data_IF_476252975689
#
_entry.id   IF_476252975689
#
_cell.length_a   1.000
_cell.length_b   1.000
_cell.length_c   1.000
_cell.angle_alpha   90.00
_cell.angle_beta   90.00
_cell.angle_gamma   90.00
#
_symmetry.space_group_name_H-M   'P 1'
#
loop_
_entity.id
_entity.type
_entity.pdbx_description
1 polymer ?
#
# COMPACT_ATOMS: atom_id res chain seq x y z
N UNK A 1 -5.96 -23.05 22.53
CA UNK A 1 -5.23 -23.83 22.95
C UNK A 1 -4.08 -23.90 21.71
N UNK A 2 -2.74 -24.08 22.06
CA UNK A 2 -1.77 -24.10 21.07
C UNK A 2 -1.51 -23.02 20.03
N UNK A 3 -0.71 -22.90 19.27
CA UNK A 3 0.91 -23.16 19.18
C UNK A 3 1.44 -23.34 18.16
N UNK A 4 2.68 -22.58 17.57
CA UNK A 4 3.42 -22.81 16.75
C UNK A 4 3.98 -23.19 15.30
N UNK A 5 4.75 -23.03 14.39
CA UNK A 5 5.03 -22.87 12.93
C UNK A 5 5.61 -24.40 12.53
N UNK A 6 6.39 -25.38 11.59
CA UNK A 6 6.98 -23.63 10.88
C UNK A 6 7.25 -24.10 9.02
N UNK A 7 7.73 -23.34 8.30
CA UNK A 7 8.23 -23.48 6.74
C UNK A 7 8.35 -24.89 6.16
N UNK A 8 7.85 -24.80 4.69
CA UNK A 8 8.73 -25.36 3.88
C UNK A 8 8.43 -24.54 2.40
N UNK A 9 9.30 -24.54 1.27
CA UNK A 9 9.84 -23.75 0.23
C UNK A 9 9.24 -23.96 -0.70
N UNK A 10 9.33 -22.54 -1.56
CA UNK A 10 8.78 -22.57 -3.37
C UNK A 10 9.86 -22.69 -3.96
N UNK A 11 9.61 -23.44 -5.66
CA UNK A 11 10.93 -23.15 -6.73
C UNK A 11 9.87 -22.70 -7.94
N UNK A 12 10.24 -21.73 -8.16
CA UNK A 12 9.16 -20.95 -9.75
C UNK A 12 10.99 -21.55 -10.71
N UNK A 13 10.29 -21.17 -12.08
CA UNK A 13 10.87 -21.64 -13.50
C UNK A 13 10.26 -20.32 -14.48
N UNK A 14 11.73 -19.34 -14.99
CA UNK A 14 11.30 -18.45 -16.02
C UNK A 14 11.29 -19.00 -17.59
N UNK A 15 10.87 -18.75 -18.62
CA UNK A 15 11.36 -18.59 -20.31
C UNK A 15 10.95 -17.73 -20.89
N UNK A 16 12.13 -17.48 -21.60
CA UNK A 16 12.50 -16.40 -22.69
C UNK A 16 11.78 -16.60 -23.90
N UNK A 17 11.94 -15.42 -25.02
CA UNK A 17 12.47 -15.61 -26.22
C UNK A 17 12.36 -14.03 -27.14
N UNK A 18 13.22 -14.06 -28.01
CA UNK A 18 13.79 -12.59 -28.80
C UNK A 18 13.20 -13.30 -30.15
N UNK A 19 13.11 -11.71 -31.33
CA UNK A 19 14.05 -11.62 -32.53
C UNK A 19 13.42 -10.73 -33.13
N UNK A 20 14.28 -9.88 -33.46
CA UNK A 20 15.39 -9.20 -34.76
C UNK A 20 14.95 -8.21 -36.21
N UNK A 21 15.17 -7.69 -36.59
CA UNK A 21 14.87 -6.09 -36.89
C UNK A 21 15.45 -6.62 -39.00
N UNK A 22 15.51 -6.54 -39.62
CA UNK A 22 16.51 -5.19 -40.60
C UNK A 22 15.87 -4.19 -41.32
N UNK A 23 16.54 -3.33 -41.65
CA UNK A 23 16.38 -1.79 -42.77
C UNK A 23 16.97 -2.25 -44.05
N UNK A 24 17.22 -1.60 -45.04
CA UNK A 24 17.62 -0.51 -45.71
C UNK A 24 17.51 0.92 -46.58
N UNK A 25 17.51 2.13 -46.02
CA UNK A 25 17.67 2.82 -47.04
C UNK A 25 17.19 3.60 -48.13
N UNK A 26 16.35 4.81 -48.13
CA UNK A 26 16.96 6.01 -48.77
C UNK A 26 16.65 7.50 -48.65
N UNK A 27 17.36 7.80 -49.30
CA UNK A 27 18.03 9.75 -49.11
C UNK A 27 17.52 10.89 -49.68
N UNK A 28 17.07 11.73 -48.77
CA UNK A 28 17.26 13.53 -49.77
C UNK A 28 15.84 13.49 -49.89
N UNK A 29 15.35 14.73 -49.53
CA UNK A 29 14.93 16.32 -49.89
C UNK A 29 14.71 17.52 -49.24
N UNK A 30 15.25 18.22 -48.99
CA UNK A 30 15.48 19.83 -48.17
C UNK A 30 14.46 20.64 -48.70
N UNK A 31 13.35 21.37 -48.31
CA UNK A 31 12.78 22.29 -49.32
C UNK A 31 12.06 23.23 -47.59
N UNK A 32 12.11 24.48 -47.55
CA UNK A 32 11.85 25.20 -46.55
C UNK A 32 10.55 25.93 -47.11
N UNK A 33 9.34 25.86 -46.63
CA UNK A 33 8.67 27.21 -46.74
C UNK A 33 7.17 27.19 -46.18
N UNK A 34 7.31 27.90 -45.19
CA UNK A 34 6.61 29.12 -44.52
C UNK A 34 4.76 28.81 -44.26
N UNK A 35 4.50 29.21 -43.58
CA UNK A 35 3.17 29.82 -42.27
C UNK A 35 1.30 29.37 -43.02
N UNK A 36 0.85 28.57 -41.66
CA UNK A 36 -0.20 29.76 -41.46
C UNK A 36 -0.38 29.08 -39.73
N UNK A 37 -0.36 30.65 -39.19
CA UNK A 37 -0.78 30.31 -37.58
C UNK A 37 -2.28 30.20 -37.79
N UNK A 38 -3.02 28.93 -37.41
CA UNK A 38 -4.15 28.84 -36.45
C UNK A 38 -4.76 29.61 -35.63
N UNK A 39 -4.99 30.60 -35.42
CA UNK A 39 -6.05 31.66 -34.15
C UNK A 39 -6.31 30.40 -33.07
N UNK A 40 -5.68 30.24 -32.37
CA UNK A 40 -6.35 29.44 -31.09
C UNK A 40 -6.74 30.23 -30.23
N UNK A 41 -8.43 29.70 -30.53
CA UNK A 41 -9.48 30.74 -29.38
C UNK A 41 -8.90 30.72 -28.06
N UNK A 42 -9.16 31.25 -27.87
CA UNK A 42 -8.53 31.34 -26.00
C UNK A 42 -9.74 31.12 -25.33
N UNK A 43 -10.77 30.25 -25.79
CA UNK A 43 -11.80 29.63 -24.91
C UNK A 43 -11.18 28.22 -24.96
N UNK A 44 -10.85 27.97 -26.11
CA UNK A 44 -10.04 26.19 -25.90
C UNK A 44 -8.53 26.34 -24.74
N UNK A 45 -8.49 27.18 -24.52
CA UNK A 45 -7.27 26.59 -23.45
C UNK A 45 -7.90 26.66 -21.91
N UNK A 46 -8.83 27.70 -21.71
CA UNK A 46 -9.81 27.55 -20.58
C UNK A 46 -10.50 26.16 -20.54
N UNK A 47 -10.82 25.56 -20.89
CA UNK A 47 -11.69 24.19 -21.44
C UNK A 47 -10.55 23.51 -21.24
N UNK A 48 -9.11 23.44 -21.10
CA UNK A 48 -8.20 22.19 -20.66
C UNK A 48 -7.72 22.73 -19.32
N UNK A 49 -8.02 24.05 -18.98
CA UNK A 49 -7.20 24.46 -17.55
C UNK A 49 -8.59 23.76 -16.99
N UNK A 50 -9.51 23.60 -16.83
CA UNK A 50 -11.02 23.58 -16.07
C UNK A 50 -10.74 21.48 -15.71
N UNK A 51 -10.56 21.32 -17.04
CA UNK A 51 -10.02 19.92 -17.28
C UNK A 51 -8.79 19.46 -16.70
N UNK A 52 -8.19 20.52 -15.65
CA UNK A 52 -7.02 20.53 -14.60
C UNK A 52 -7.74 19.31 -13.27
N UNK A 53 -8.69 18.68 -13.38
CA UNK A 53 -9.15 17.96 -12.35
C UNK A 53 -7.55 16.67 -12.82
N UNK A 54 -6.91 17.04 -11.37
CA UNK A 54 -6.28 15.89 -11.33
C UNK A 54 -6.75 14.56 -11.97
N UNK A 55 -5.66 14.05 -13.11
CA UNK A 55 -5.55 12.57 -13.11
C UNK A 55 -5.31 11.99 -11.75
N UNK A 56 -5.98 11.56 -10.96
CA UNK A 56 -5.73 10.92 -9.96
C UNK A 56 -5.08 9.73 -10.02
N UNK A 57 -3.39 9.86 -10.17
CA UNK A 57 -2.42 8.79 -10.28
C UNK A 57 -3.06 7.67 -10.10
N UNK A 58 -3.31 6.58 -10.18
CA UNK A 58 -3.94 5.28 -10.25
C UNK A 58 -3.42 4.95 -9.25
N UNK A 59 -2.34 5.27 -9.00
CA UNK A 59 -1.18 4.83 -7.40
C UNK A 59 -1.41 5.27 -6.57
N UNK A 60 -2.41 6.08 -6.57
CA UNK A 60 -3.00 6.87 -4.89
C UNK A 60 -3.77 6.55 -4.43
N UNK A 61 -4.92 5.74 -5.24
CA UNK A 61 -6.05 5.15 -5.03
C UNK A 61 -5.92 4.25 -3.58
N UNK A 62 -4.70 3.02 -3.80
CA UNK A 62 -4.86 1.73 -3.18
C UNK A 62 -4.22 2.12 -2.17
N UNK A 63 -4.47 3.14 -1.12
CA UNK A 63 -3.60 3.74 0.29
C UNK A 63 -4.42 3.43 1.51
N UNK A 64 -3.63 4.73 3.01
CA UNK A 64 -4.31 4.28 3.87
C UNK A 64 -4.32 5.71 3.66
N UNK A 65 -5.56 6.56 3.57
CA UNK A 65 -5.58 7.65 3.04
C UNK A 65 -5.32 8.73 4.81
N UNK A 66 -6.04 8.23 6.13
CA UNK A 66 -5.92 9.05 7.48
C UNK A 66 -5.34 8.77 8.16
N UNK A 67 -4.33 9.09 9.26
CA UNK A 67 -3.94 8.26 10.24
C UNK A 67 -4.60 8.90 11.36
N UNK A 68 -4.96 8.25 12.54
CA UNK A 68 -5.17 9.04 13.69
C UNK A 68 -4.75 7.80 15.34
N UNK A 69 -3.87 8.50 15.58
CA UNK A 69 -3.36 8.00 17.36
C UNK A 69 -4.65 8.39 18.25
N UNK A 70 -4.25 8.13 19.40
CA UNK A 70 -5.48 8.92 20.94
C UNK A 70 -4.65 9.91 21.14
N UNK A 71 -5.14 11.38 21.08
CA UNK A 71 -4.52 12.42 21.25
C UNK A 71 -4.36 12.69 22.47
N UNK A 72 -4.79 11.75 23.96
CA UNK A 72 -4.96 11.96 25.17
C UNK A 72 -4.64 10.94 26.35
N UNK A 73 -4.06 10.22 25.31
CA UNK A 73 -2.91 8.92 26.12
C UNK A 73 -1.67 8.98 25.92
N UNK A 74 -0.30 8.60 27.22
CA UNK A 74 0.96 8.74 26.88
C UNK A 74 1.46 8.53 25.59
N UNK A 75 2.34 9.63 25.03
CA UNK A 75 3.44 8.27 23.66
C UNK A 75 2.37 8.63 22.54
N UNK A 76 1.58 9.84 22.62
CA UNK A 76 0.80 9.65 21.43
C UNK A 76 1.39 10.03 19.75
N UNK A 77 2.78 10.47 20.00
CA UNK A 77 3.93 10.64 18.69
C UNK A 77 4.09 9.33 18.91
N UNK A 78 4.93 8.11 19.49
CA UNK A 78 5.21 6.44 19.29
C UNK A 78 4.33 6.21 18.65
N UNK A 79 2.75 6.08 19.01
CA UNK A 79 1.62 5.34 18.24
C UNK A 79 1.42 5.78 16.63
N UNK A 80 1.71 7.53 16.92
CA UNK A 80 1.23 7.80 15.28
C UNK A 80 2.67 7.22 14.25
N UNK A 81 3.37 7.99 14.93
CA UNK A 81 4.61 7.19 14.13
C UNK A 81 4.60 5.43 13.47
N UNK A 82 4.19 4.41 15.10
CA UNK A 82 3.89 3.26 14.65
C UNK A 82 2.75 2.78 13.22
N UNK A 83 1.58 3.79 13.89
CA UNK A 83 0.33 3.37 12.40
C UNK A 83 1.03 3.83 11.15
N UNK A 84 1.83 4.94 11.38
CA UNK A 84 2.51 5.53 9.86
C UNK A 84 3.37 4.23 9.11
N UNK A 85 3.70 3.33 10.11
CA UNK A 85 5.32 2.79 9.69
C UNK A 85 4.56 1.64 9.32
N UNK A 86 3.50 0.74 10.26
CA UNK A 86 2.41 0.11 9.38
C UNK A 86 1.98 0.40 8.07
N UNK A 87 1.04 1.50 7.89
CA UNK A 87 0.31 1.91 6.44
C UNK A 87 1.59 1.62 5.40
N UNK A 88 3.11 2.04 5.62
CA UNK A 88 3.83 2.30 4.99
C UNK A 88 4.01 0.62 4.07
N UNK A 89 4.57 -0.16 5.62
CA UNK A 89 4.71 -1.70 5.06
C UNK A 89 3.71 -2.44 4.56
N UNK A 90 2.21 -2.01 4.61
CA UNK A 90 1.17 -2.79 3.78
C UNK A 90 0.60 -2.10 2.80
N UNK A 91 1.30 -0.99 2.11
CA UNK A 91 1.27 -0.93 1.00
C UNK A 91 1.45 -1.54 0.09
N UNK A 92 2.56 -2.23 -0.77
CA UNK A 92 2.71 -3.20 -1.45
C UNK A 92 1.45 -4.20 -1.75
N UNK A 93 0.72 -4.81 -0.70
CA UNK A 93 -0.15 -5.62 -0.28
C UNK A 93 -1.46 -4.72 -0.58
N UNK A 94 -1.95 -3.89 -0.59
CA UNK A 94 -3.06 -2.67 -0.47
C UNK A 94 -2.96 -2.34 -2.23
N UNK A 95 -1.67 -2.19 -2.56
CA UNK A 95 -1.62 -2.41 -4.11
C UNK A 95 -2.07 -3.44 -4.68
N UNK A 96 -1.61 -4.70 -4.60
CA UNK A 96 -1.48 -5.91 -5.13
C UNK A 96 -3.26 -6.14 -5.33
N UNK A 97 -3.92 -5.92 -4.37
CA UNK A 97 -5.19 -6.08 -3.85
C UNK A 97 -6.49 -5.40 -4.09
N UNK A 98 -6.01 -4.42 -4.92
CA UNK A 98 -6.68 -3.05 -4.73
C UNK A 98 -7.59 -1.90 -3.57
N UNK A 99 -6.55 -2.68 -2.33
CA UNK A 99 -7.81 -2.10 -1.24
C UNK A 99 -7.21 -0.86 -1.17
N UNK A 100 -8.38 -0.36 -0.16
CA UNK A 100 -8.25 1.07 0.40
C UNK A 100 -8.59 1.37 1.28
N UNK A 101 -7.97 1.79 2.37
CA UNK A 101 -8.30 2.32 4.11
C UNK A 101 -8.74 3.79 4.42
N UNK A 102 -9.65 4.38 4.65
CA UNK A 102 -9.80 5.69 4.65
C UNK A 102 -9.03 6.33 6.17
N UNK A 103 -9.30 5.08 6.99
CA UNK A 103 -8.98 5.99 7.85
C UNK A 103 -8.27 4.55 9.15
N UNK A 104 -6.80 4.51 9.50
CA UNK A 104 -6.55 4.19 10.41
C UNK A 104 -6.20 4.73 11.54
N UNK A 105 -6.93 4.09 12.48
CA UNK A 105 -7.04 4.64 13.99
C UNK A 105 -6.49 3.87 15.19
N UNK A 106 -6.12 4.66 15.82
CA UNK A 106 -5.67 3.91 17.55
C UNK A 106 -7.26 3.85 18.29
N UNK A 107 -7.39 2.47 18.45
CA UNK A 107 -8.43 2.76 19.78
C UNK A 107 -7.86 1.80 21.28
N UNK A 108 -8.73 1.28 21.84
CA UNK A 108 -8.66 1.27 23.34
C UNK A 108 -9.69 0.72 23.97
N UNK A 109 -10.36 -0.09 23.74
CA UNK A 109 -11.92 -1.06 23.62
C UNK A 109 -11.32 -1.47 25.49
N UNK A 110 -12.86 -1.35 25.80
CA UNK A 110 -12.52 -1.75 27.34
C UNK A 110 -12.35 -3.85 27.45
N UNK A 111 -12.92 -4.74 25.95
CA UNK A 111 -12.46 -5.73 25.72
C UNK A 111 -11.33 -6.21 25.70
N UNK A 112 -10.39 -6.54 26.83
CA UNK A 112 -8.94 -6.75 26.40
C UNK A 112 -7.84 -7.58 24.68
N UNK A 113 -9.60 -8.50 24.56
CA UNK A 113 -9.57 -9.58 23.47
C UNK A 113 -9.39 -8.98 22.22
N UNK A 114 -9.87 -7.68 22.46
CA UNK A 114 -10.46 -6.80 20.90
C UNK A 114 -8.72 -6.32 20.66
N UNK A 115 -7.92 -6.84 19.78
CA UNK A 115 -6.97 -6.57 19.14
C UNK A 115 -6.90 -5.47 18.10
N UNK A 116 -8.09 -5.72 16.81
CA UNK A 116 -7.96 -4.76 16.23
C UNK A 116 -9.48 -5.18 15.26
N UNK A 117 -10.27 -4.41 14.57
CA UNK A 117 -11.61 -3.88 13.98
C UNK A 117 -11.78 -3.28 12.56
N UNK A 118 -12.02 -4.04 11.92
CA UNK A 118 -12.05 -3.81 10.26
C UNK A 118 -13.76 -3.70 9.98
N UNK A 119 -14.08 -1.64 9.62
CA UNK A 119 -15.36 -1.28 10.06
C UNK A 119 -15.60 -1.40 7.96
N UNK A 120 -16.89 -1.75 7.41
CA UNK A 120 -17.49 -1.64 6.14
C UNK A 120 -16.33 -1.94 5.45
N UNK A 121 -15.17 -2.97 5.14
CA UNK A 121 -14.35 -3.69 4.14
C UNK A 121 -13.48 -2.25 4.07
N UNK A 122 -12.75 -1.78 4.94
CA UNK A 122 -12.09 -0.57 4.86
C UNK A 122 -12.50 1.19 4.87
N UNK A 123 -13.79 1.09 5.38
CA UNK A 123 -13.80 2.51 5.66
C UNK A 123 -12.67 2.58 6.52
N UNK A 124 -12.97 2.19 7.60
CA UNK A 124 -12.40 2.32 9.05
C UNK A 124 -11.59 1.04 9.61
N UNK A 125 -10.24 1.39 9.79
CA UNK A 125 -9.21 -0.07 10.37
C UNK A 125 -9.37 0.49 11.55
N UNK A 126 -9.78 -0.42 13.27
CA UNK A 126 -8.65 0.02 14.52
C UNK A 126 -7.88 -1.22 14.31
N UNK A 127 -6.74 -0.26 15.30
CA UNK A 127 -5.85 -1.46 15.95
C UNK A 127 -5.81 -0.94 17.15
N UNK A 128 -5.20 -1.93 18.01
CA UNK A 128 -4.87 -1.60 19.79
C UNK A 128 -3.46 -1.44 19.81
N UNK A 129 -2.79 -0.83 19.89
CA UNK A 129 -1.57 -0.08 19.87
C UNK A 129 -0.79 -0.73 21.35
N UNK A 130 -1.85 -0.63 22.67
CA UNK A 130 -1.08 -0.83 23.83
C UNK A 130 -1.71 -1.75 25.05
N UNK A 131 -1.64 -2.73 25.35
CA UNK A 131 -2.12 -3.62 26.60
C UNK A 131 -3.10 -2.54 27.42
N UNK A 132 -4.04 -3.62 27.64
CA UNK A 132 -5.04 -3.19 28.53
C UNK A 132 -4.81 -3.39 29.98
N UNK A 133 -5.01 -2.14 30.53
CA UNK A 133 -4.62 -1.56 31.91
C UNK A 133 -3.42 -0.82 32.03
N UNK A 134 -2.52 -1.08 31.12
CA UNK A 134 -1.20 -0.08 30.84
C UNK A 134 -0.80 0.42 29.39
N UNK A 135 -1.65 2.01 29.94
CA UNK A 135 -1.81 3.26 28.59
C UNK A 135 -0.05 3.44 28.28
N UNK A 136 1.06 3.09 28.69
CA UNK A 136 2.07 3.32 28.24
C UNK A 136 2.91 2.29 27.63
N UNK A 137 2.19 1.09 27.52
CA UNK A 137 3.25 -0.31 27.19
C UNK A 137 2.42 -0.64 26.09
N UNK A 138 3.38 -0.76 24.94
CA UNK A 138 2.71 -0.56 23.62
C UNK A 138 3.14 -2.67 23.14
N UNK A 139 2.34 -2.94 22.43
CA UNK A 139 2.08 -4.29 21.85
C UNK A 139 3.65 -4.48 20.88
N UNK A 140 4.61 -5.34 20.88
CA UNK A 140 5.40 -5.13 19.63
C UNK A 140 5.16 -5.02 18.52
N UNK A 141 5.62 -4.42 17.51
CA UNK A 141 5.37 -3.63 15.94
C UNK A 141 4.97 -4.63 15.43
N UNK A 142 5.75 -5.87 15.08
CA UNK A 142 5.32 -7.39 14.41
C UNK A 142 4.01 -7.89 15.13
N UNK A 143 3.34 -7.80 16.00
CA UNK A 143 1.99 -8.21 16.14
C UNK A 143 1.19 -7.27 16.07
N UNK A 144 1.61 -6.03 16.42
CA UNK A 144 0.37 -5.17 15.69
C UNK A 144 0.17 -5.00 13.71
N UNK A 145 1.41 -5.30 13.03
CA UNK A 145 1.03 -5.30 12.39
C UNK A 145 0.52 -7.03 11.52
N UNK A 146 0.88 -7.75 12.07
CA UNK A 146 -0.03 -9.23 11.81
C UNK A 146 -1.42 -9.31 12.17
N UNK A 147 -1.94 -8.34 12.65
CA UNK A 147 -3.05 -7.87 13.33
C UNK A 147 -4.10 -6.83 11.98
N UNK A 148 -3.06 -5.68 11.50
CA UNK A 148 -3.16 -5.24 10.73
C UNK A 148 -3.58 -5.69 9.49
N UNK A 149 -2.41 -7.06 8.87
CA UNK A 149 -2.72 -7.92 7.81
C UNK A 149 -4.15 -8.81 7.96
N UNK A 150 -4.72 -9.26 9.29
CA UNK A 150 -6.02 -10.07 9.74
C UNK A 150 -7.34 -8.99 9.22
N UNK A 151 -6.84 -7.38 9.78
CA UNK A 151 -7.92 -6.56 9.39
C UNK A 151 -8.07 -6.44 7.80
N UNK A 152 -7.04 -6.34 7.20
CA UNK A 152 -6.84 -6.25 5.90
C UNK A 152 -7.84 -7.71 4.77
N UNK A 153 -7.87 -8.66 5.29
CA UNK A 153 -8.36 -9.89 4.84
C UNK A 153 -10.08 -9.79 4.78
N UNK A 154 -10.27 -9.16 6.02
CA UNK A 154 -11.72 -8.43 5.95
C UNK A 154 -12.06 -7.37 4.95
N UNK A 155 -11.43 -7.14 3.93
CA UNK A 155 -11.82 -6.36 2.61
C UNK A 155 -12.26 -7.39 1.73
N UNK A 156 -11.90 -8.42 1.85
CA UNK A 156 -12.32 -9.45 0.92
C UNK A 156 -13.47 -10.59 1.54
N UNK A 157 -13.31 -10.66 2.68
CA UNK A 157 -13.73 -12.06 3.58
C UNK A 157 -14.03 -11.69 5.07
N UNK A 158 -15.88 -11.67 5.19
CA UNK A 158 -16.29 -11.23 6.39
C UNK A 158 -16.06 -12.55 7.67
N UNK A 159 -16.05 -13.41 7.47
CA UNK A 159 -16.14 -14.73 8.29
C UNK A 159 -15.10 -15.41 8.13
N UNK A 160 -14.03 -15.82 9.46
CA UNK A 160 -12.74 -16.41 9.69
C UNK A 160 -13.02 -17.87 9.27
N UNK A 161 -13.58 -17.83 7.61
CA UNK A 161 -13.46 -19.43 7.38
C UNK A 161 -11.73 -19.87 6.45
N UNK A 162 -11.72 -21.09 6.15
CA UNK A 162 -10.55 -21.43 5.19
C UNK A 162 -10.25 -20.77 4.19
N UNK A 163 -10.75 -20.08 3.43
CA UNK A 163 -10.26 -18.40 2.58
C UNK A 163 -9.90 -17.65 2.92
N UNK A 164 -10.54 -17.20 4.49
CA UNK A 164 -9.98 -16.50 5.02
C UNK A 164 -8.62 -16.39 5.31
N UNK A 165 -8.26 -17.35 6.14
CA UNK A 165 -7.14 -18.11 6.64
C UNK A 165 -5.79 -18.39 5.64
N UNK A 166 -6.47 -18.77 4.52
CA UNK A 166 -4.81 -18.87 3.65
C UNK A 166 -4.98 -17.33 2.91
N UNK A 167 -6.24 -16.50 2.22
CA UNK A 167 -6.06 -15.40 2.07
C UNK A 167 -4.74 -14.44 3.62
N UNK A 168 -4.87 -14.86 4.41
CA UNK A 168 -4.08 -14.05 5.70
C UNK A 168 -2.24 -15.05 5.77
N UNK A 169 -2.42 -15.88 5.42
CA UNK A 169 -1.32 -16.63 4.97
C UNK A 169 -0.28 -16.59 3.99
N UNK A 170 -1.12 -15.92 2.77
CA UNK A 170 -0.21 -15.04 1.51
C UNK A 170 -0.30 -13.81 1.76
N UNK A 171 -0.82 -13.28 2.79
CA UNK A 171 -0.43 -11.84 2.87
C UNK A 171 0.94 -11.85 4.19
N UNK A 172 0.89 -12.51 4.34
CA UNK A 172 2.27 -12.89 5.64
C UNK A 172 3.26 -13.53 4.98
N UNK A 173 3.40 -14.15 3.56
CA UNK A 173 5.01 -14.08 2.87
C UNK A 173 5.21 -13.29 2.10
N UNK A 174 4.66 -12.45 1.55
CA UNK A 174 4.98 -11.24 1.28
C UNK A 174 6.16 -10.41 2.07
N UNK A 175 7.43 -10.53 1.29
CA UNK A 175 8.79 -10.06 1.57
C UNK A 175 8.52 -8.79 1.92
N UNK A 176 8.50 -8.30 3.12
CA UNK A 176 8.58 -7.20 3.42
C UNK A 176 9.51 -6.96 4.05
N UNK A 177 10.38 -6.33 2.64
CA UNK A 177 11.81 -6.15 2.19
C UNK A 177 12.16 -5.16 3.68
N UNK A 178 12.85 -4.88 4.70
CA UNK A 178 13.39 -4.27 5.33
C UNK A 178 14.16 -3.31 4.15
N UNK A 179 13.52 -1.76 4.18
CA UNK A 179 13.95 -1.24 2.90
C UNK A 179 15.44 -0.63 3.55
N UNK A 180 16.56 -1.08 3.90
CA UNK A 180 17.69 -1.17 4.43
C UNK A 180 18.73 -1.60 3.91
N UNK A 181 18.33 -2.67 3.02
CA UNK A 181 19.49 -4.04 2.39
C UNK A 181 20.03 -3.73 0.94
N UNK A 182 18.76 -3.40 0.37
CA UNK A 182 19.12 -2.73 -1.48
C UNK A 182 19.46 -1.95 -2.26
N UNK A 183 19.97 -0.57 -1.41
CA UNK A 183 19.89 0.61 -1.90
C UNK A 183 21.29 1.02 -1.91
N UNK A 184 21.95 0.41 -0.45
CA UNK A 184 23.25 0.57 -0.54
C UNK A 184 24.60 -0.60 -0.81
N UNK A 185 24.40 -1.18 -1.80
CA UNK A 185 24.72 -2.20 -2.76
C UNK A 185 25.32 -2.13 -4.30
N UNK A 186 25.17 -1.11 -4.78
CA UNK A 186 25.04 -0.86 -6.27
C UNK A 186 25.45 0.87 -6.19
N UNK A 187 26.02 1.27 -5.75
CA UNK A 187 26.74 2.39 -5.97
C UNK A 187 28.52 2.75 -5.76
N UNK A 188 28.80 1.66 -5.52
CA UNK A 188 30.25 1.37 -5.23
C UNK A 188 31.05 0.28 -6.31
N UNK A 189 31.25 0.19 -6.78
CA UNK A 189 31.81 -0.28 -8.53
C UNK A 189 32.01 1.01 -9.37
#
# INVERSE_FOLDING_TARGET
>A
MFQCFPFFSYRASNSLRSSTNPNPFFRFFNSQSQFSLISFNRYTVLYLGILGFATMNVGDLHKVWEIKALKRKPGEEQAHKMLEKIAKQVQPIMHKHKWRVKLLSEFYPNNPSLLGLNVGAGIQVKLRLRRPNRDSDFYPYDQVLDTMLHELCHNAHGPHNSSFYKLWDELRKVPFFPLILLMLCKMDI
#
